data_IF_433262523229
#
_entry.id   IF_433262523229
#
_cell.length_a   1.000
_cell.length_b   1.000
_cell.length_c   1.000
_cell.angle_alpha   90.00
_cell.angle_beta   90.00
_cell.angle_gamma   90.00
#
_symmetry.space_group_name_H-M   'P 1'
#
loop_
_entity.id
_entity.type
_entity.pdbx_description
1 polymer ?
#
# COMPACT_ATOMS: atom_id res chain seq x y z
N UNK A 1 30.12 -18.55 -19.79
CA UNK A 1 28.70 -17.39 -20.19
C UNK A 1 29.73 -16.21 -20.62
N UNK A 2 30.10 -15.56 -21.74
CA UNK A 2 30.53 -14.22 -21.52
C UNK A 2 29.74 -13.14 -21.48
N UNK A 3 30.24 -12.35 -20.54
CA UNK A 3 29.37 -11.37 -20.02
C UNK A 3 29.45 -10.00 -20.93
N UNK A 4 28.58 -9.90 -21.71
CA UNK A 4 28.33 -8.97 -22.43
C UNK A 4 28.64 -7.48 -22.18
N UNK A 5 29.18 -6.72 -21.96
CA UNK A 5 29.76 -5.32 -21.57
C UNK A 5 28.85 -4.55 -22.03
N UNK A 6 27.79 -4.33 -21.17
CA UNK A 6 26.43 -3.16 -22.03
C UNK A 6 27.67 -1.78 -22.13
N UNK A 7 27.75 -1.24 -23.41
CA UNK A 7 28.08 -0.22 -24.00
C UNK A 7 26.90 0.65 -23.50
N UNK A 8 27.28 2.25 -22.78
CA UNK A 8 26.58 3.18 -22.42
C UNK A 8 25.66 3.97 -23.66
N UNK A 9 24.70 3.87 -23.81
CA UNK A 9 23.61 4.21 -24.73
C UNK A 9 23.62 5.99 -24.11
N UNK A 10 24.12 7.13 -24.90
CA UNK A 10 24.43 8.45 -24.88
C UNK A 10 22.71 9.06 -24.78
N UNK A 11 22.01 8.07 -25.36
CA UNK A 11 20.34 8.93 -25.38
C UNK A 11 19.59 8.18 -23.98
N UNK A 12 20.18 8.09 -23.08
CA UNK A 12 19.58 7.21 -22.40
C UNK A 12 19.15 7.87 -20.70
N UNK A 13 19.91 8.94 -20.79
CA UNK A 13 19.87 9.82 -19.81
C UNK A 13 18.30 10.27 -19.40
N UNK A 14 17.80 10.23 -18.19
CA UNK A 14 16.23 10.27 -17.82
C UNK A 14 15.91 11.26 -17.37
N UNK A 15 17.09 12.49 -17.38
CA UNK A 15 16.32 14.06 -17.11
C UNK A 15 17.45 14.85 -17.53
N UNK A 16 17.42 16.63 -18.05
CA UNK A 16 18.47 17.07 -17.94
C UNK A 16 19.34 17.30 -17.32
N UNK A 17 19.06 17.15 -16.08
CA UNK A 17 20.33 17.42 -14.65
C UNK A 17 21.51 16.22 -15.11
N UNK A 18 20.55 14.92 -15.10
CA UNK A 18 21.64 14.11 -15.22
C UNK A 18 22.74 14.14 -16.44
N UNK A 19 22.06 14.85 -17.69
CA UNK A 19 22.80 15.39 -18.77
C UNK A 19 24.42 16.14 -18.29
N UNK A 20 23.36 17.06 -17.44
CA UNK A 20 24.39 18.02 -17.26
C UNK A 20 25.84 17.36 -16.01
N UNK A 21 25.29 16.28 -15.02
CA UNK A 21 26.09 15.82 -14.28
C UNK A 21 26.76 14.45 -14.75
N UNK A 22 27.13 14.33 -16.03
CA UNK A 22 27.09 13.46 -16.88
C UNK A 22 28.58 13.88 -17.24
N UNK A 23 28.08 15.14 -18.42
CA UNK A 23 29.15 16.42 -18.89
C UNK A 23 30.07 16.69 -17.81
N UNK A 24 29.82 17.31 -16.35
CA UNK A 24 30.59 17.67 -15.67
C UNK A 24 31.46 16.39 -15.07
N UNK A 25 31.31 14.98 -14.82
CA UNK A 25 31.75 14.09 -14.51
C UNK A 25 32.79 13.38 -15.47
N UNK A 26 32.64 13.67 -16.90
CA UNK A 26 33.64 13.56 -18.19
C UNK A 26 35.02 13.66 -17.67
N UNK A 27 35.01 14.88 -17.55
CA UNK A 27 36.39 15.59 -17.48
C UNK A 27 37.18 15.06 -16.19
N UNK A 28 35.99 14.80 -14.92
CA UNK A 28 36.87 14.67 -13.14
C UNK A 28 37.14 12.99 -13.59
N UNK A 29 36.52 12.40 -13.86
CA UNK A 29 36.33 10.98 -13.88
C UNK A 29 36.73 10.01 -14.89
N UNK A 30 37.87 9.45 -14.53
CA UNK A 30 38.48 8.25 -15.95
C UNK A 30 37.67 7.10 -15.93
N UNK A 31 36.23 6.68 -15.29
CA UNK A 31 35.85 6.02 -15.39
C UNK A 31 34.19 5.87 -14.38
N UNK A 32 33.10 6.87 -15.35
CA UNK A 32 32.00 6.69 -14.76
C UNK A 32 30.81 5.97 -15.38
N UNK A 33 29.89 5.04 -14.96
CA UNK A 33 28.87 4.12 -15.54
C UNK A 33 27.52 4.84 -14.90
N UNK A 34 26.83 4.64 -15.86
CA UNK A 34 25.09 5.43 -15.54
C UNK A 34 24.63 4.45 -15.16
N UNK A 35 23.64 4.05 -13.98
CA UNK A 35 22.79 2.74 -14.05
C UNK A 35 23.00 1.67 -13.96
N UNK A 36 24.57 1.14 -14.14
CA UNK A 36 25.37 -0.31 -14.22
C UNK A 36 25.46 -0.33 -12.65
N UNK A 37 25.59 0.09 -11.39
CA UNK A 37 25.65 -0.60 -10.34
C UNK A 37 23.98 -1.11 -9.97
N UNK A 38 24.01 -2.55 -9.32
CA UNK A 38 22.44 -3.06 -8.94
C UNK A 38 22.93 -3.35 -7.17
N UNK A 39 22.35 -2.55 -6.16
CA UNK A 39 22.15 -3.04 -5.02
C UNK A 39 21.32 -3.34 -4.42
N UNK A 40 21.12 -4.73 -3.95
CA UNK A 40 20.15 -5.50 -3.31
C UNK A 40 19.62 -4.97 -1.88
N UNK A 41 18.89 -4.48 -1.07
CA UNK A 41 18.98 -4.33 -0.04
C UNK A 41 17.26 -4.91 0.63
N UNK A 42 17.13 -5.19 1.85
CA UNK A 42 16.00 -5.30 2.39
C UNK A 42 14.79 -4.46 3.38
N UNK A 43 13.83 -3.99 3.13
CA UNK A 43 12.93 -2.98 3.82
C UNK A 43 12.33 -3.56 4.68
N UNK A 44 12.51 -3.82 6.27
CA UNK A 44 11.50 -4.26 7.44
C UNK A 44 10.97 -3.55 7.74
N UNK A 45 9.91 -3.31 7.30
CA UNK A 45 8.82 -1.88 7.95
C UNK A 45 7.45 -2.88 8.82
N UNK A 46 7.89 -2.81 10.13
CA UNK A 46 6.72 -3.01 11.17
C UNK A 46 5.82 -1.21 11.37
N UNK A 47 5.05 -1.62 11.63
CA UNK A 47 3.38 -0.76 11.13
C UNK A 47 2.45 -0.99 11.98
N UNK A 48 2.11 -0.18 12.93
CA UNK A 48 0.42 -0.60 13.82
C UNK A 48 -0.43 0.28 12.84
N UNK A 49 -1.81 -0.46 12.90
CA UNK A 49 -3.03 0.21 12.40
C UNK A 49 -3.76 0.54 13.37
N UNK A 50 -4.21 1.63 13.66
CA UNK A 50 -5.32 2.04 14.64
C UNK A 50 -6.64 1.99 13.58
N UNK A 51 -7.62 1.58 14.51
CA UNK A 51 -9.28 1.52 13.52
C UNK A 51 -9.76 2.66 13.75
N UNK A 52 -10.58 3.43 13.37
CA UNK A 52 -11.39 4.71 13.51
C UNK A 52 -12.42 4.28 14.66
N UNK A 53 -12.90 3.18 14.30
CA UNK A 53 -14.18 1.96 15.95
C UNK A 53 -14.22 0.98 15.56
N UNK A 54 -14.47 0.44 16.79
CA UNK A 54 -14.43 -1.07 17.16
C UNK A 54 -16.05 -1.26 17.43
N UNK A 55 -16.99 -2.14 16.70
CA UNK A 55 -18.40 -2.35 17.24
C UNK A 55 -18.30 -3.38 18.63
N UNK A 56 -19.35 -3.64 19.34
CA UNK A 56 -19.72 -4.31 20.23
C UNK A 56 -19.63 -6.16 20.21
N UNK A 57 -19.56 -6.26 18.88
CA UNK A 57 -19.56 -7.30 18.14
C UNK A 57 -18.24 -8.07 17.87
N UNK A 58 -17.85 -7.14 18.05
CA UNK A 58 -15.98 -7.38 17.12
C UNK A 58 -15.50 -6.92 15.69
N UNK A 59 -16.59 -6.36 15.07
CA UNK A 59 -16.72 -6.07 13.77
C UNK A 59 -15.92 -4.41 13.72
N UNK A 60 -14.62 -4.23 13.28
CA UNK A 60 -13.44 -3.07 12.74
C UNK A 60 -14.47 -2.34 11.84
N UNK A 61 -15.04 -1.27 12.11
CA UNK A 61 -14.95 -0.26 10.99
C UNK A 61 -14.03 1.31 10.98
N UNK A 62 -13.51 1.36 9.58
CA UNK A 62 -12.95 2.38 9.29
C UNK A 62 -13.37 2.88 8.22
N UNK A 63 -13.46 4.83 8.80
CA UNK A 63 -14.31 5.71 7.87
C UNK A 63 -12.88 6.25 6.68
N UNK A 64 -13.65 6.24 5.71
CA UNK A 64 -12.99 6.98 4.75
C UNK A 64 -13.24 7.75 3.43
N UNK A 65 -12.27 8.84 3.69
CA UNK A 65 -12.71 9.68 2.71
C UNK A 65 -11.83 9.68 1.21
N UNK A 66 -9.92 9.41 1.43
CA UNK A 66 -9.37 8.93 0.01
C UNK A 66 -9.11 7.73 0.60
N UNK A 67 -8.85 6.95 -0.49
CA UNK A 67 -8.53 5.63 -0.30
C UNK A 67 -7.54 4.98 -1.11
N UNK A 68 -6.19 6.01 -1.27
CA UNK A 68 -5.32 5.57 -1.75
C UNK A 68 -4.45 4.58 -1.69
N UNK A 69 -3.25 4.29 -2.23
CA UNK A 69 -2.49 3.00 -2.43
C UNK A 69 -1.81 2.48 -1.55
N UNK A 70 -1.14 3.52 -0.65
CA UNK A 70 -1.05 3.25 0.60
C UNK A 70 -1.80 2.25 1.62
N UNK A 71 -2.86 3.25 2.01
CA UNK A 71 -4.14 2.50 2.67
C UNK A 71 -4.36 1.10 1.98
N UNK A 72 -4.46 0.80 0.66
CA UNK A 72 -5.22 -0.22 0.46
C UNK A 72 -4.07 -1.43 0.23
N UNK A 73 -3.10 -1.24 0.42
CA UNK A 73 -2.16 -2.06 0.41
C UNK A 73 -1.72 -2.59 2.04
N UNK A 74 -2.05 -0.98 3.40
CA UNK A 74 -2.11 -1.45 4.36
C UNK A 74 -3.44 -2.67 4.84
N UNK A 75 -4.41 -2.47 4.24
CA UNK A 75 -5.29 -3.53 4.97
C UNK A 75 -5.40 -4.72 4.25
N UNK A 76 -4.77 -5.13 2.99
CA UNK A 76 -4.33 -6.10 2.63
C UNK A 76 -3.20 -6.64 2.85
N UNK A 77 -2.30 -6.50 3.96
CA UNK A 77 -1.62 -6.86 4.41
C UNK A 77 -1.73 -7.56 5.48
N UNK A 78 -2.63 -6.45 6.57
CA UNK A 78 -3.59 -6.78 8.09
C UNK A 78 -4.56 -8.02 7.97
N UNK A 79 -5.24 -8.07 6.59
CA UNK A 79 -5.96 -9.28 6.26
C UNK A 79 -5.41 -10.66 6.36
N UNK A 80 -3.76 -10.52 5.83
CA UNK A 80 -3.18 -11.63 5.57
C UNK A 80 -3.04 -11.66 6.96
N UNK A 81 -2.36 -11.34 7.69
CA UNK A 81 -1.38 -11.63 8.72
C UNK A 81 -2.23 -11.48 9.95
N UNK A 82 -3.33 -10.88 9.86
CA UNK A 82 -4.94 -10.87 10.97
C UNK A 82 -6.56 -10.99 10.15
N UNK A 83 -6.11 -12.32 9.37
CA UNK A 83 -7.69 -13.02 9.05
C UNK A 83 -8.87 -13.28 10.21
N UNK A 84 -8.26 -13.18 11.34
CA UNK A 84 -9.51 -13.69 12.40
C UNK A 84 -10.03 -11.87 12.29
N UNK A 85 -9.72 -10.62 12.06
CA UNK A 85 -10.24 -9.40 12.44
C UNK A 85 -10.97 -8.94 11.28
N UNK A 86 -12.21 -8.64 11.23
CA UNK A 86 -13.71 -8.15 10.60
C UNK A 86 -13.64 -6.69 10.26
N UNK A 87 -12.17 -6.22 9.44
CA UNK A 87 -12.61 -5.03 9.46
C UNK A 87 -13.62 -4.48 8.01
N UNK A 88 -14.41 -3.63 7.80
CA UNK A 88 -14.86 -3.07 7.08
C UNK A 88 -15.10 -1.72 6.77
N UNK A 89 -15.34 -1.34 5.80
CA UNK A 89 -15.13 0.30 5.53
C UNK A 89 -16.47 0.79 5.43
N UNK A 90 -16.50 2.42 5.91
CA UNK A 90 -18.01 3.13 5.81
C UNK A 90 -17.33 5.00 4.31
N UNK A 91 -17.40 4.39 3.44
CA UNK A 91 -16.69 5.53 2.69
C UNK A 91 -17.32 6.69 2.48
N UNK A 92 -16.77 7.97 2.90
CA UNK A 92 -17.43 9.12 2.03
C UNK A 92 -18.13 9.34 0.69
N UNK A 93 -17.58 8.60 -0.49
CA UNK A 93 -17.73 8.01 -1.47
C UNK A 93 -17.19 6.66 -2.12
N UNK A 94 -18.29 5.95 -2.14
CA UNK A 94 -17.79 4.72 -2.16
C UNK A 94 -17.39 4.40 -3.79
N UNK A 95 -18.10 5.25 -4.59
CA UNK A 95 -18.03 5.28 -6.47
C UNK A 95 -17.06 6.10 -6.51
N UNK A 96 -15.95 6.43 -5.68
CA UNK A 96 -14.80 7.41 -6.20
C UNK A 96 -13.96 6.27 -6.70
N UNK A 97 -13.18 7.17 -7.60
CA UNK A 97 -11.94 6.70 -8.51
C UNK A 97 -10.53 6.10 -7.77
N UNK A 98 -9.73 4.93 -8.15
CA UNK A 98 -8.87 4.87 -6.88
C UNK A 98 -7.49 5.45 -6.94
N UNK A 99 -7.29 6.00 -8.09
CA UNK A 99 -6.45 7.44 -8.69
C UNK A 99 -6.91 7.91 -9.86
N UNK A 100 -6.76 9.44 -10.24
CA UNK A 100 -6.80 10.28 -11.69
C UNK A 100 -6.53 9.05 -12.57
N UNK A 101 -7.80 9.15 -13.70
CA UNK A 101 -7.40 7.71 -14.44
C UNK A 101 -8.24 6.21 -14.25
N UNK A 102 -8.33 5.99 -12.81
CA UNK A 102 -9.08 4.25 -12.98
C UNK A 102 -9.71 4.21 -13.47
N UNK A 103 -10.11 3.49 -13.92
CA UNK A 103 -11.53 2.34 -14.38
C UNK A 103 -12.35 2.30 -13.08
N UNK A 104 -12.04 1.45 -12.24
CA UNK A 104 -12.03 0.77 -10.59
C UNK A 104 -12.27 1.67 -9.87
N UNK A 105 -13.15 1.72 -9.03
CA UNK A 105 -13.62 2.51 -8.29
C UNK A 105 -13.16 1.56 -6.97
N UNK A 106 -13.43 2.30 -5.52
CA UNK A 106 -13.15 2.30 -4.09
C UNK A 106 -13.98 0.60 -3.63
N UNK A 107 -15.24 0.99 -3.83
CA UNK A 107 -16.09 -0.44 -3.61
C UNK A 107 -15.63 -2.00 -4.44
N UNK A 108 -15.54 -1.46 -5.92
CA UNK A 108 -15.05 -2.97 -6.67
C UNK A 108 -13.39 -3.02 -6.15
N UNK A 109 -13.03 -2.19 -5.43
CA UNK A 109 -11.80 -2.71 -5.04
C UNK A 109 -12.16 -3.57 -4.16
N UNK A 110 -12.71 -2.84 -2.74
CA UNK A 110 -13.46 -3.72 -1.89
C UNK A 110 -13.78 -5.09 -2.21
N UNK A 111 -14.99 -5.49 -2.90
CA UNK A 111 -15.85 -6.57 -3.82
C UNK A 111 -14.54 -7.76 -3.80
N UNK A 112 -13.36 -6.91 -5.03
CA UNK A 112 -12.47 -7.91 -5.35
C UNK A 112 -11.49 -8.51 -4.18
N UNK A 113 -11.46 -8.04 -3.04
CA UNK A 113 -10.51 -8.15 -2.28
C UNK A 113 -11.21 -8.81 -0.75
N UNK A 114 -12.77 -9.02 -0.88
CA UNK A 114 -13.52 -9.26 0.67
C UNK A 114 -13.96 -8.50 1.44
N UNK A 115 -13.88 -7.38 1.18
CA UNK A 115 -13.93 -6.20 2.51
C UNK A 115 -15.38 -6.00 2.27
N UNK A 116 -16.28 -6.15 3.84
CA UNK A 116 -17.30 -5.52 3.21
C UNK A 116 -17.28 -4.37 3.21
N UNK A 117 -18.22 -3.58 2.51
CA UNK A 117 -18.33 -1.73 2.45
C UNK A 117 -19.59 -1.36 2.50
N UNK A 118 -20.16 -0.20 2.85
CA UNK A 118 -21.25 0.72 3.04
C UNK A 118 -20.76 1.99 2.20
N UNK A 119 -22.07 2.91 1.93
CA UNK A 119 -21.39 4.33 1.29
C UNK A 119 -22.40 5.06 2.40
N UNK A 120 -21.62 6.15 2.70
CA UNK A 120 -21.34 7.50 3.76
C UNK A 120 -22.30 6.87 5.43
N UNK A 121 -23.30 5.95 5.04
CA UNK A 121 -23.33 5.43 6.19
C UNK A 121 -23.30 4.17 6.88
N UNK A 122 -23.39 3.97 8.46
CA UNK A 122 -22.78 2.65 8.96
C UNK A 122 -24.23 1.73 9.03
N UNK A 123 -24.29 0.69 8.30
CA UNK A 123 -25.81 -0.03 7.93
C UNK A 123 -26.01 -0.29 9.32
N UNK A 124 -27.43 -0.42 9.74
CA UNK A 124 -27.95 -1.05 11.08
C UNK A 124 -27.48 -2.42 11.12
N UNK A 125 -27.41 -3.28 9.99
CA UNK A 125 -27.14 -4.52 9.77
C UNK A 125 -26.26 -5.18 10.83
N UNK A 126 -25.23 -4.37 9.92
CA UNK A 126 -23.57 -4.64 10.78
C UNK A 126 -23.38 -4.32 12.61
N UNK A 127 -24.38 -3.81 13.10
CA UNK A 127 -24.79 -2.96 14.28
C UNK A 127 -25.36 -4.33 15.01
N UNK A 128 -26.88 -5.29 14.41
CA UNK A 128 -27.33 -6.32 14.81
C UNK A 128 -26.59 -7.52 14.79
N UNK A 129 -25.30 -7.50 13.92
CA UNK A 129 -24.40 -8.75 13.97
C UNK A 129 -23.93 -9.56 14.85
N UNK A 130 -24.32 -10.61 15.48
CA UNK A 130 -23.32 -11.74 16.23
C UNK A 130 -21.88 -11.66 16.39
N UNK A 131 -21.62 -11.59 17.34
CA UNK A 131 -20.02 -11.30 17.59
C UNK A 131 -19.71 -10.61 18.90
N UNK A 132 -18.69 -11.02 19.26
CA UNK A 132 -18.44 -10.40 20.42
C UNK A 132 -16.86 -9.60 20.42
N UNK A 133 -16.87 -8.38 20.75
CA UNK A 133 -15.23 -7.41 21.09
C UNK A 133 -14.11 -8.26 21.11
N UNK A 134 -12.66 -7.85 20.82
CA UNK A 134 -11.79 -8.75 21.71
C UNK A 134 -11.15 -7.80 22.71
N UNK A 135 -11.16 -8.84 24.01
CA UNK A 135 -9.95 -7.78 25.04
C UNK A 135 -8.68 -7.21 24.99
N UNK A 136 -7.78 -8.34 24.11
CA UNK A 136 -6.50 -7.73 23.29
C UNK A 136 -6.69 -6.33 22.96
N UNK A 137 -5.46 -5.44 23.07
CA UNK A 137 -5.77 -4.27 23.00
C UNK A 137 -4.29 -4.11 21.55
N UNK A 138 -4.04 -5.40 21.75
CA UNK A 138 -2.75 -5.50 20.01
C UNK A 138 -2.61 -6.55 19.90
N UNK A 139 -2.28 -7.10 18.16
CA UNK A 139 -2.36 -7.96 18.10
C UNK A 139 -1.14 -8.14 17.45
N UNK A 140 -0.08 -9.46 17.67
CA UNK A 140 0.97 -9.34 17.39
C UNK A 140 1.32 -9.89 16.15
N UNK A 141 2.05 -10.21 15.11
CA UNK A 141 2.25 -10.94 14.14
C UNK A 141 3.79 -11.79 14.63
N UNK A 142 3.71 -13.16 13.61
CA UNK A 142 4.20 -14.11 14.37
C UNK A 142 5.74 -13.73 14.44
N UNK A 143 5.87 -13.22 13.86
CA UNK A 143 7.98 -12.53 14.05
C UNK A 143 8.01 -11.78 15.62
N UNK A 144 6.80 -11.81 16.18
CA UNK A 144 7.04 -10.97 17.18
C UNK A 144 5.97 -11.72 18.77
N UNK A 145 5.68 -13.25 18.24
CA UNK A 145 4.89 -13.80 19.18
C UNK A 145 6.03 -15.16 19.74
#
# INVERSE_FOLDING_TARGET
>A
MPTTKRRHNVHRYRSGLEKQVAAYLKEKQKKVEYEALRIKWRDLRYRTYTPDFELDNGIIVETKGIFDSEDRRKHLEIQKQHPELDIRFVFSNAKARLYKGAKSRYFEWCDKHNFQWSHKVLPEGWLAETGKRTKSKTFLIEEEL
#
